data_IF_343112137635
#
_entry.id   IF_343112137635
#
_cell.length_a   1.000
_cell.length_b   1.000
_cell.length_c   1.000
_cell.angle_alpha   90.00
_cell.angle_beta   90.00
_cell.angle_gamma   90.00
#
_symmetry.space_group_name_H-M   'P 1'
#
loop_
_entity.id
_entity.type
_entity.pdbx_description
1 polymer ?
#
# COMPACT_ATOMS: atom_id res chain seq x y z
N UNK A 1 -16.92 6.97 -23.42
CA UNK A 1 -17.21 6.13 -22.70
C UNK A 1 -17.03 7.42 -21.75
N UNK A 2 -18.30 8.00 -20.73
CA UNK A 2 -18.88 8.79 -19.96
C UNK A 2 -18.03 8.24 -18.28
N UNK A 3 -18.03 9.19 -17.74
CA UNK A 3 -17.50 8.83 -15.92
C UNK A 3 -18.29 9.69 -14.64
N UNK A 4 -19.40 8.82 -14.61
CA UNK A 4 -20.29 9.36 -13.36
C UNK A 4 -19.91 8.74 -12.02
N UNK A 5 -20.41 10.02 -11.13
CA UNK A 5 -20.87 9.72 -10.07
C UNK A 5 -22.02 9.76 -9.43
N UNK A 6 -22.83 8.57 -8.86
CA UNK A 6 -24.23 8.42 -8.23
C UNK A 6 -24.28 8.28 -7.04
N UNK A 7 -24.80 9.30 -6.62
CA UNK A 7 -25.02 9.40 -4.91
C UNK A 7 -26.42 8.26 -4.47
N UNK A 8 -26.09 7.65 -3.26
CA UNK A 8 -26.98 7.43 -2.44
C UNK A 8 -27.05 8.00 -1.07
N UNK A 9 -28.09 7.94 -0.63
CA UNK A 9 -28.69 8.70 0.81
C UNK A 9 -28.77 7.33 1.96
N UNK A 10 -28.23 7.25 2.95
CA UNK A 10 -28.36 6.09 3.79
C UNK A 10 -29.19 6.19 4.60
N UNK A 11 -29.81 7.55 5.64
CA UNK A 11 -30.78 8.05 5.56
C UNK A 11 -32.24 6.90 5.25
N UNK A 12 -32.05 6.72 3.89
CA UNK A 12 -33.53 6.08 3.15
C UNK A 12 -33.12 4.78 2.61
N UNK A 13 -31.90 4.62 2.43
CA UNK A 13 -31.11 3.45 1.96
C UNK A 13 -30.35 2.75 2.00
N UNK A 14 -30.21 1.51 2.45
CA UNK A 14 -28.79 0.78 3.15
C UNK A 14 -28.02 -0.10 2.23
N UNK A 15 -26.95 1.46 1.24
CA UNK A 15 -26.22 1.33 0.07
C UNK A 15 -25.41 0.76 0.74
N UNK A 16 -24.65 0.34 1.50
CA UNK A 16 -23.64 -0.49 2.54
C UNK A 16 -23.52 -1.67 1.73
N UNK A 17 -24.53 -2.35 2.53
CA UNK A 17 -25.23 -3.77 2.21
C UNK A 17 -25.55 -4.33 1.18
N UNK A 18 -26.67 -3.16 0.04
CA UNK A 18 -27.01 -3.02 -1.01
C UNK A 18 -25.59 -3.69 -1.73
N UNK A 19 -24.85 -2.68 -1.81
CA UNK A 19 -23.84 -2.88 -2.88
C UNK A 19 -22.60 -4.01 -2.94
N UNK A 20 -22.44 -4.53 -1.50
CA UNK A 20 -21.89 -5.72 -1.05
C UNK A 20 -22.43 -7.01 -1.69
N UNK A 21 -23.25 -7.04 -1.44
CA UNK A 21 -24.52 -8.18 -1.56
C UNK A 21 -24.88 -8.67 -2.77
N UNK A 22 -24.86 -7.72 -3.58
CA UNK A 22 -25.27 -7.46 -4.96
C UNK A 22 -24.40 -7.51 -5.89
N UNK A 23 -23.83 -7.96 -7.35
CA UNK A 23 -23.62 -7.82 -8.34
C UNK A 23 -23.96 -6.84 -9.37
N UNK A 24 -25.15 -7.30 -9.42
CA UNK A 24 -26.20 -6.47 -10.43
C UNK A 24 -26.96 -5.68 -9.68
N UNK A 25 -27.18 -4.15 -10.03
CA UNK A 25 -27.75 -3.04 -9.08
C UNK A 25 -28.61 -2.38 -9.82
N UNK A 26 -29.83 -1.87 -9.17
CA UNK A 26 -30.21 -1.17 -9.82
C UNK A 26 -29.94 0.63 -9.04
N UNK A 27 -30.26 1.67 -10.47
CA UNK A 27 -29.76 3.17 -9.56
C UNK A 27 -30.60 3.80 -10.38
N UNK A 28 -31.03 4.58 -9.30
CA UNK A 28 -32.44 5.40 -10.10
C UNK A 28 -32.07 6.55 -10.51
N UNK A 29 -32.35 7.42 -11.29
CA UNK A 29 -31.65 8.66 -12.25
C UNK A 29 -33.16 9.46 -12.38
N UNK A 30 -32.60 10.86 -11.41
CA UNK A 30 -33.31 12.09 -11.27
C UNK A 30 -33.36 13.38 -12.06
N UNK A 31 -32.23 12.91 -13.04
CA UNK A 31 -31.76 14.39 -13.82
C UNK A 31 -32.07 13.63 -15.42
N UNK A 32 -33.02 14.34 -15.59
CA UNK A 32 -34.15 14.28 -17.25
C UNK A 32 -32.72 14.70 -18.09
N UNK A 33 -32.25 15.57 -17.99
CA UNK A 33 -31.47 15.76 -18.90
C UNK A 33 -30.10 15.67 -18.77
N UNK A 34 -29.55 14.15 -17.94
CA UNK A 34 -28.44 13.15 -18.50
C UNK A 34 -28.98 11.79 -18.85
N UNK A 35 -29.87 11.40 -18.77
CA UNK A 35 -30.61 10.38 -20.06
C UNK A 35 -30.10 10.07 -21.07
N UNK A 36 -30.08 11.00 -22.00
CA UNK A 36 -29.52 10.78 -23.31
C UNK A 36 -28.04 10.97 -23.50
N UNK A 37 -27.75 11.18 -22.25
CA UNK A 37 -25.90 10.69 -22.00
C UNK A 37 -25.45 9.29 -21.70
N UNK A 38 -26.63 8.98 -21.12
CA UNK A 38 -25.40 7.44 -20.20
C UNK A 38 -25.86 6.52 -21.90
N UNK A 39 -24.43 5.95 -22.01
CA UNK A 39 -23.75 4.90 -22.54
C UNK A 39 -23.78 3.55 -22.10
N UNK A 40 -23.89 2.28 -22.80
CA UNK A 40 -23.79 1.11 -22.30
C UNK A 40 -22.05 0.82 -21.71
N UNK A 41 -21.30 0.49 -21.14
CA UNK A 41 -20.45 -0.08 -20.60
C UNK A 41 -19.80 1.29 -19.53
N UNK A 42 -20.84 3.03 -19.88
CA UNK A 42 -19.91 4.01 -18.74
C UNK A 42 -19.51 3.44 -17.76
N UNK A 43 -18.39 4.04 -17.24
CA UNK A 43 -18.04 4.06 -15.99
C UNK A 43 -18.82 5.25 -14.41
N UNK A 44 -19.16 4.03 -13.29
CA UNK A 44 -19.73 5.09 -12.53
C UNK A 44 -18.56 4.46 -11.07
N UNK A 45 -18.95 6.07 -10.61
CA UNK A 45 -18.43 5.58 -8.81
C UNK A 45 -19.79 5.78 -7.78
N UNK A 46 -20.20 5.06 -6.95
CA UNK A 46 -20.78 4.85 -6.12
C UNK A 46 -20.65 5.86 -5.00
N UNK A 47 -20.81 6.52 -4.34
CA UNK A 47 -20.95 7.85 -3.59
C UNK A 47 -22.22 7.60 -2.26
N UNK A 48 -22.01 7.48 -1.11
CA UNK A 48 -22.63 7.52 0.18
C UNK A 48 -22.76 8.51 0.52
N UNK A 49 -23.61 9.54 0.74
CA UNK A 49 -23.58 10.73 1.68
C UNK A 49 -23.65 10.75 3.16
N UNK A 50 -22.92 11.27 4.42
CA UNK A 50 -22.39 11.48 5.35
C UNK A 50 -23.91 10.88 6.38
N UNK A 51 -25.02 10.81 5.38
CA UNK A 51 -26.26 10.62 6.50
C UNK A 51 -26.32 10.95 7.91
N UNK A 52 -26.55 9.97 8.65
CA UNK A 52 -26.17 10.73 10.15
C UNK A 52 -25.39 10.32 10.84
N UNK A 53 -24.19 10.27 10.61
CA UNK A 53 -22.83 9.92 10.53
C UNK A 53 -21.65 10.72 9.71
N UNK A 54 -21.42 11.93 10.55
CA UNK A 54 -20.17 13.01 9.80
C UNK A 54 -19.33 12.43 9.31
N UNK A 55 -18.39 12.50 8.40
CA UNK A 55 -17.60 11.95 7.92
C UNK A 55 -17.12 10.82 7.22
N UNK A 56 -18.40 9.60 7.12
CA UNK A 56 -18.55 8.53 6.22
C UNK A 56 -18.96 8.95 4.57
N UNK A 57 -18.78 10.01 4.46
CA UNK A 57 -19.31 10.40 2.95
C UNK A 57 -18.30 10.52 2.05
N UNK A 58 -18.32 9.96 0.72
CA UNK A 58 -17.52 9.36 0.02
C UNK A 58 -18.00 8.12 -1.38
N UNK A 59 -16.64 7.29 -1.97
CA UNK A 59 -17.10 6.98 -3.08
C UNK A 59 -16.63 5.70 -2.67
N UNK A 60 -17.86 4.44 -2.33
CA UNK A 60 -17.47 3.42 -1.85
C UNK A 60 -17.54 2.20 -2.72
N UNK A 61 -17.52 2.26 -4.32
CA UNK A 61 -17.78 1.17 -5.65
C UNK A 61 -17.45 1.89 -6.71
N UNK A 62 -16.65 1.09 -7.34
CA UNK A 62 -16.94 1.12 -9.23
C UNK A 62 -17.80 0.19 -9.29
N UNK A 63 -18.39 0.52 -10.56
CA UNK A 63 -19.21 -0.31 -11.33
C UNK A 63 -19.54 0.26 -12.59
N UNK A 64 -20.21 -0.52 -13.58
CA UNK A 64 -20.24 -0.39 -15.15
C UNK A 64 -21.86 -0.10 -15.59
N UNK A 65 -22.27 0.43 -16.40
CA UNK A 65 -23.46 0.76 -16.67
C UNK A 65 -23.84 -0.60 -17.63
N UNK A 66 -24.80 -1.70 -17.07
CA UNK A 66 -24.79 -2.67 -18.22
C UNK A 66 -26.44 -2.21 -18.83
N UNK A 67 -27.34 -1.43 -18.61
CA UNK A 67 -28.71 -1.13 -19.28
C UNK A 67 -28.83 0.20 -19.25
N UNK A 68 -29.77 0.63 -20.82
CA UNK A 68 -29.97 2.28 -20.72
C UNK A 68 -31.03 2.36 -19.86
N UNK A 69 -31.78 3.62 -19.33
CA UNK A 69 -32.43 3.64 -19.02
C UNK A 69 -33.60 3.04 -18.81
N UNK A 70 -34.74 2.76 -18.30
CA UNK A 70 -35.62 2.19 -17.89
C UNK A 70 -36.37 2.18 -16.72
N UNK A 71 -37.95 2.52 -17.11
CA UNK A 71 -38.94 2.74 -16.02
C UNK A 71 -39.08 1.48 -15.17
N UNK A 72 -38.35 1.83 -13.91
CA UNK A 72 -39.00 0.52 -12.87
C UNK A 72 -39.80 0.67 -11.96
N UNK A 73 -40.52 -0.63 -11.49
CA UNK A 73 -41.05 -0.56 -10.26
C UNK A 73 -40.55 -1.75 -9.09
N UNK A 74 -40.11 -1.41 -8.11
CA UNK A 74 -38.88 -2.31 -7.49
C UNK A 74 -39.56 -3.50 -7.13
N UNK A 75 -38.92 -5.11 -7.48
CA UNK A 75 -39.29 -6.14 -6.69
C UNK A 75 -38.98 -6.17 -4.67
N UNK A 76 -39.81 -7.28 -4.94
CA UNK A 76 -39.60 -7.51 -3.52
C UNK A 76 -38.40 -7.85 -2.49
N UNK A 77 -37.37 -8.01 -3.39
CA UNK A 77 -35.94 -8.07 -3.02
C UNK A 77 -35.22 -7.16 -2.81
N UNK A 78 -35.18 -5.67 -3.45
CA UNK A 78 -34.98 -4.22 -3.30
C UNK A 78 -35.55 -4.15 -1.45
N UNK A 79 -36.95 -4.14 -1.07
CA UNK A 79 -37.31 -3.46 -0.22
C UNK A 79 -37.03 -3.79 1.07
N UNK A 80 -36.00 -4.89 1.11
CA UNK A 80 -35.19 -5.11 2.48
C UNK A 80 -34.16 -3.85 2.57
N UNK A 81 -33.79 -3.23 1.35
CA UNK A 81 -32.45 -2.12 1.98
C UNK A 81 -33.18 -0.80 1.90
N UNK A 82 -34.75 -0.74 2.02
CA UNK A 82 -34.96 0.89 2.19
C UNK A 82 -36.06 0.90 3.52
N UNK A 83 -35.51 1.76 4.16
CA UNK A 83 -35.69 2.03 5.69
C UNK A 83 -37.55 3.06 5.14
N UNK A 84 -38.25 3.25 3.72
CA UNK A 84 -39.46 4.04 3.80
C UNK A 84 -39.76 3.73 2.78
N UNK A 85 -41.24 3.80 2.67
CA UNK A 85 -42.19 3.36 1.54
C UNK A 85 -41.70 4.20 0.16
N UNK A 86 -41.25 4.42 -0.20
CA UNK A 86 -40.43 5.35 -1.33
C UNK A 86 -40.01 4.09 -2.11
N UNK A 87 -39.83 2.67 -1.96
CA UNK A 87 -39.86 1.75 -2.93
C UNK A 87 -40.46 1.45 -3.83
N UNK A 88 -42.06 1.68 -3.29
CA UNK A 88 -43.50 1.20 -4.22
C UNK A 88 -43.49 2.06 -5.36
N UNK A 89 -42.90 3.33 -5.02
CA UNK A 89 -43.06 4.43 -6.71
C UNK A 89 -42.29 3.87 -7.09
N UNK A 90 -43.02 3.68 -9.13
CA UNK A 90 -42.27 4.10 -10.63
C UNK A 90 -41.29 5.09 -10.26
N UNK A 91 -39.75 4.12 -10.78
CA UNK A 91 -38.55 5.68 -11.11
C UNK A 91 -37.56 4.98 -12.40
N UNK A 92 -36.92 6.18 -12.98
CA UNK A 92 -36.13 5.62 -14.02
C UNK A 92 -34.52 5.35 -13.23
N UNK A 93 -34.43 4.08 -13.95
CA UNK A 93 -33.22 3.65 -13.38
C UNK A 93 -32.12 3.28 -14.06
N UNK A 94 -30.64 2.76 -14.09
CA UNK A 94 -30.22 2.06 -14.98
C UNK A 94 -29.66 0.53 -13.86
N UNK A 95 -29.21 -0.22 -14.81
CA UNK A 95 -28.65 -1.80 -14.14
C UNK A 95 -27.10 -1.37 -14.28
N UNK A 96 -26.89 -1.74 -13.18
CA UNK A 96 -25.18 -1.36 -12.96
C UNK A 96 -24.88 -3.03 -12.90
N UNK A 97 -23.34 -3.58 -13.10
CA UNK A 97 -22.30 -4.49 -12.30
C UNK A 97 -21.72 -4.07 -11.53
N UNK A 98 -21.65 -3.93 -10.38
CA UNK A 98 -20.87 -3.70 -9.46
C UNK A 98 -19.26 -4.31 -9.67
N UNK A 99 -18.03 -3.57 -10.08
CA UNK A 99 -17.15 -4.07 -10.60
C UNK A 99 -15.96 -4.11 -8.93
N UNK A 100 -16.17 -3.74 -8.03
CA UNK A 100 -15.35 -3.60 -7.00
C UNK A 100 -16.22 -2.50 -5.81
N UNK A 101 -15.96 -2.82 -4.42
CA UNK A 101 -16.62 -2.43 -3.52
C UNK A 101 -15.69 -1.84 -1.98
N UNK A 102 -15.23 -1.19 -1.73
CA UNK A 102 -14.46 -0.41 -0.43
C UNK A 102 -15.74 0.08 0.53
N UNK A 103 -16.19 0.15 1.93
CA UNK A 103 -16.88 0.65 2.79
C UNK A 103 -16.16 0.84 3.88
N UNK A 104 -15.81 0.23 4.42
CA UNK A 104 -14.78 0.45 5.87
C UNK A 104 -12.99 0.94 5.38
N UNK A 105 -12.33 0.24 4.54
CA UNK A 105 -10.96 0.46 4.93
C UNK A 105 -11.17 1.14 2.87
N UNK A 106 -10.46 1.79 2.52
CA UNK A 106 -9.64 1.63 1.02
C UNK A 106 -11.00 2.77 0.38
N UNK A 107 -11.88 3.04 0.76
CA UNK A 107 -13.18 4.12 -0.06
C UNK A 107 -12.45 5.52 -0.52
N UNK A 108 -12.94 6.31 -1.01
CA UNK A 108 -12.19 7.44 -1.50
C UNK A 108 -12.96 8.59 -0.34
N UNK A 109 -12.48 8.79 0.76
CA UNK A 109 -13.71 9.67 1.85
C UNK A 109 -13.50 11.03 1.01
N UNK A 110 -14.87 11.61 1.17
CA UNK A 110 -14.94 13.39 0.93
C UNK A 110 -14.21 14.15 1.67
N UNK A 111 -13.41 13.72 2.76
CA UNK A 111 -12.03 14.93 3.10
C UNK A 111 -10.94 14.46 1.85
N UNK A 112 -10.53 13.44 2.17
CA UNK A 112 -9.61 12.85 0.75
C UNK A 112 -9.83 13.93 -0.31
N UNK A 113 -10.85 14.24 -1.19
CA UNK A 113 -11.45 14.82 -2.23
C UNK A 113 -10.76 16.15 -2.29
N UNK A 114 -11.44 16.97 -1.04
CA UNK A 114 -11.68 18.00 -0.84
C UNK A 114 -9.92 18.64 -0.84
N UNK A 115 -9.22 17.78 -0.21
CA UNK A 115 -7.65 17.89 -0.02
C UNK A 115 -7.53 17.87 -1.23
N UNK A 116 -7.73 17.34 -2.41
CA UNK A 116 -7.15 17.00 -3.27
C UNK A 116 -6.98 18.12 -4.54
N UNK A 117 -5.96 18.67 -5.51
CA UNK A 117 -6.02 19.60 -6.02
C UNK A 117 -6.79 19.75 -7.31
N UNK A 118 -7.20 19.08 -7.77
CA UNK A 118 -7.99 18.78 -8.86
C UNK A 118 -9.54 18.41 -8.34
N UNK A 119 -9.82 17.51 -7.76
CA UNK A 119 -10.97 16.49 -6.97
C UNK A 119 -11.77 17.76 -6.16
N UNK A 120 -11.08 18.56 -5.63
CA UNK A 120 -11.88 19.10 -4.96
C UNK A 120 -13.29 19.87 -5.65
N UNK A 121 -12.59 20.47 -6.58
CA UNK A 121 -14.56 20.83 -7.50
C UNK A 121 -15.08 20.07 -7.74
N UNK A 122 -14.99 18.83 -7.70
CA UNK A 122 -16.18 17.71 -7.64
C UNK A 122 -17.71 18.44 -7.66
N UNK A 123 -18.26 18.63 -8.78
CA UNK A 123 -19.33 18.63 -8.84
C UNK A 123 -20.31 18.95 -7.80
N UNK A 124 -20.27 17.17 -7.20
CA UNK A 124 -21.15 16.76 -5.55
C UNK A 124 -20.45 17.11 -4.65
N UNK A 125 -19.53 17.48 -4.85
CA UNK A 125 -18.90 18.81 -3.40
C UNK A 125 -20.09 20.10 -3.33
N UNK A 126 -20.12 20.67 -4.20
CA UNK A 126 -20.71 21.81 -4.28
C UNK A 126 -22.14 21.91 -4.40
N UNK A 127 -22.17 20.79 -5.40
CA UNK A 127 -23.98 21.13 -5.88
C UNK A 127 -24.52 19.58 -4.87
N UNK A 128 -24.52 19.18 -3.64
CA UNK A 128 -25.32 18.40 -3.20
C UNK A 128 -26.13 18.31 -3.06
N UNK A 129 -27.43 18.57 -3.91
CA UNK A 129 -28.75 18.31 -4.12
C UNK A 129 -29.00 17.16 -5.18
N UNK A 130 -27.86 16.90 -6.15
CA UNK A 130 -28.17 16.00 -7.18
C UNK A 130 -27.83 14.90 -6.69
N UNK A 131 -28.39 13.91 -7.80
CA UNK A 131 -28.29 12.46 -7.14
C UNK A 131 -27.27 11.49 -8.48
N UNK A 132 -26.96 11.83 -9.52
CA UNK A 132 -26.19 11.85 -10.53
C UNK A 132 -25.34 13.01 -10.98
N UNK A 133 -24.26 12.95 -11.54
CA UNK A 133 -23.43 13.97 -11.62
C UNK A 133 -22.01 12.55 -13.15
N UNK A 134 -22.21 14.18 -14.36
CA UNK A 134 -21.20 13.37 -15.27
C UNK A 134 -19.98 14.15 -15.31
N UNK A 135 -18.82 13.58 -15.37
CA UNK A 135 -17.24 14.01 -14.92
C UNK A 135 -17.09 14.82 -15.67
N UNK A 136 -16.30 15.67 -15.87
CA UNK A 136 -15.35 16.18 -16.76
C UNK A 136 -13.97 15.17 -17.00
N UNK A 137 -13.52 15.46 -18.20
CA UNK A 137 -12.55 14.31 -18.73
C UNK A 137 -11.11 14.39 -17.59
N UNK A 138 -10.90 15.65 -17.06
CA UNK A 138 -9.70 15.76 -16.39
C UNK A 138 -10.36 15.32 -14.85
N UNK A 139 -11.24 15.09 -14.11
CA UNK A 139 -12.09 14.97 -12.80
C UNK A 139 -12.53 13.08 -13.14
N UNK A 140 -12.86 12.39 -14.28
CA UNK A 140 -12.49 11.09 -14.41
C UNK A 140 -10.90 10.83 -14.60
N UNK A 141 -9.95 10.98 -14.74
CA UNK A 141 -8.81 10.92 -15.02
C UNK A 141 -8.14 10.20 -13.60
N UNK A 142 -8.61 11.65 -12.83
CA UNK A 142 -7.83 11.65 -11.56
C UNK A 142 -8.51 11.04 -11.06
N UNK A 143 -10.00 11.01 -10.76
CA UNK A 143 -10.58 10.39 -9.98
C UNK A 143 -10.02 8.41 -10.41
N UNK A 144 -10.50 8.13 -11.13
CA UNK A 144 -9.72 6.35 -12.24
C UNK A 144 -8.18 6.39 -11.24
N UNK A 145 -7.35 7.74 -11.21
CA UNK A 145 -6.14 7.33 -11.50
C UNK A 145 -5.91 7.18 -9.22
N UNK A 146 -6.60 8.19 -8.91
CA UNK A 146 -6.90 7.91 -7.22
C UNK A 146 -7.72 6.79 -6.34
N UNK A 147 -8.60 6.44 -7.20
CA UNK A 147 -9.44 4.73 -6.98
C UNK A 147 -8.40 3.87 -7.38
N UNK A 148 -7.52 3.44 -8.42
CA UNK A 148 -6.88 2.54 -9.03
C UNK A 148 -5.62 2.53 -7.90
N UNK A 149 -4.87 3.95 -7.01
CA UNK A 149 -3.52 4.37 -6.19
C UNK A 149 -4.38 3.63 -5.02
N UNK A 150 -5.86 3.54 -4.54
CA UNK A 150 -6.30 3.19 -3.13
C UNK A 150 -6.88 1.61 -3.50
N UNK A 151 -6.14 0.82 -4.55
CA UNK A 151 -6.08 -0.60 -4.41
C UNK A 151 -4.85 -1.10 -3.35
N UNK A 152 -3.80 0.24 -2.77
CA UNK A 152 -3.08 -0.78 -1.99
C UNK A 152 -2.31 -0.26 -0.89
N UNK A 153 -3.44 0.89 -0.63
CA UNK A 153 -3.07 1.00 0.96
C UNK A 153 -4.15 1.98 1.76
N UNK A 154 -4.21 0.92 2.89
CA UNK A 154 -5.01 1.55 3.75
C UNK A 154 -3.77 1.39 5.13
N UNK A 155 -2.84 2.42 5.32
CA UNK A 155 -1.93 2.56 6.13
C UNK A 155 -3.18 2.79 7.86
N UNK A 156 -2.91 1.75 8.59
CA UNK A 156 -3.51 1.99 9.71
C UNK A 156 -2.23 1.75 10.61
N UNK A 157 -2.94 2.75 11.94
CA UNK A 157 -1.44 2.72 12.56
C UNK A 157 -1.74 2.29 14.27
N UNK A 158 -1.72 1.54 14.63
CA UNK A 158 -2.37 1.36 16.45
C UNK A 158 -0.94 0.45 17.08
N UNK A 159 -0.89 1.75 18.08
CA UNK A 159 0.06 1.26 19.02
C UNK A 159 1.81 1.00 18.55
N UNK A 160 2.18 0.12 18.66
CA UNK A 160 3.50 -0.13 17.90
C UNK A 160 3.65 -1.17 16.49
N UNK A 161 2.06 -0.93 16.02
CA UNK A 161 1.70 -1.60 14.45
C UNK A 161 1.48 -0.46 13.82
N UNK A 162 1.83 -0.85 12.40
CA UNK A 162 1.87 -0.16 10.90
C UNK A 162 1.53 -1.26 9.67
N UNK A 163 -0.31 -1.45 9.81
CA UNK A 163 -0.87 -2.10 8.76
C UNK A 163 -0.62 -1.29 6.92
N UNK A 164 -0.10 -2.03 6.09
CA UNK A 164 0.19 -1.38 4.42
C UNK A 164 -1.04 -2.28 3.55
N UNK A 165 -2.14 -2.19 3.83
CA UNK A 165 -3.04 -2.54 2.91
C UNK A 165 -3.28 -3.74 3.55
N UNK A 166 -3.66 -4.95 2.76
CA UNK A 166 -4.26 -6.53 3.63
C UNK A 166 -2.90 -7.59 3.53
N UNK A 167 -1.87 -6.92 3.21
CA UNK A 167 -0.40 -7.82 2.59
C UNK A 167 0.60 -7.49 3.77
N UNK A 168 1.23 -6.80 4.53
CA UNK A 168 1.47 -6.37 5.03
C UNK A 168 1.62 -5.79 6.72
N UNK A 169 2.29 -6.19 7.37
CA UNK A 169 2.08 -5.40 8.77
C UNK A 169 3.81 -5.51 9.23
N UNK A 170 3.98 -4.11 9.85
CA UNK A 170 5.00 -3.62 10.19
C UNK A 170 4.83 -3.45 11.95
N UNK A 171 5.83 -4.11 13.01
CA UNK A 171 6.05 -3.88 14.30
C UNK A 171 6.99 -3.42 15.01
N UNK A 172 6.84 -2.60 15.28
CA UNK A 172 8.31 -2.04 16.33
C UNK A 172 8.10 -2.66 17.36
N UNK A 173 9.90 -3.31 17.44
CA UNK A 173 9.91 -4.01 18.38
C UNK A 173 10.12 -3.49 19.96
N UNK A 174 9.43 -4.10 20.62
CA UNK A 174 9.15 -3.57 22.22
C UNK A 174 9.30 -4.03 22.93
N UNK A 175 9.52 -4.09 24.47
CA UNK A 175 9.83 -4.94 25.64
C UNK A 175 9.41 -6.16 25.51
N UNK A 176 8.10 -6.28 25.49
CA UNK A 176 7.13 -7.40 25.19
C UNK A 176 8.23 -8.65 24.18
N UNK A 177 8.67 -7.92 23.15
CA UNK A 177 8.99 -8.69 21.79
C UNK A 177 10.76 -9.57 22.25
N UNK A 178 11.16 -8.68 22.94
CA UNK A 178 12.31 -9.05 23.57
C UNK A 178 12.60 -9.92 25.63
N UNK A 179 11.38 -9.94 25.95
CA UNK A 179 11.20 -10.70 27.09
C UNK A 179 10.48 -11.05 27.57
N UNK A 180 9.49 -11.59 26.33
CA UNK A 180 8.12 -11.63 26.97
C UNK A 180 7.62 -13.47 25.44
N UNK A 181 8.96 -13.25 24.45
CA UNK A 181 8.13 -14.08 23.92
C UNK A 181 7.02 -13.91 23.01
N UNK A 182 7.17 -12.57 22.47
CA UNK A 182 5.71 -12.37 22.11
C UNK A 182 5.20 -11.07 21.59
N UNK A 183 4.44 -10.61 21.32
CA UNK A 183 3.67 -9.12 21.43
C UNK A 183 1.97 -9.10 21.70
N UNK A 184 2.00 -8.07 21.95
CA UNK A 184 0.23 -7.45 21.71
C UNK A 184 -0.33 -7.17 20.36
N UNK A 185 -1.59 -7.79 19.91
CA UNK A 185 -1.95 -7.51 18.25
C UNK A 185 -3.09 -6.46 19.15
N UNK A 186 -3.08 -5.41 19.01
CA UNK A 186 -4.49 -4.41 19.01
C UNK A 186 -5.96 -4.96 18.37
N UNK A 187 -6.73 -4.71 18.48
CA UNK A 187 -7.87 -5.00 17.90
C UNK A 187 -8.15 -4.50 16.64
N UNK A 188 -7.70 -3.60 15.73
CA UNK A 188 -7.49 -2.89 14.16
C UNK A 188 -6.86 -3.66 13.60
N UNK A 189 -5.67 -4.31 13.95
CA UNK A 189 -4.67 -5.29 13.38
C UNK A 189 -5.20 -6.81 13.39
N UNK A 190 -6.40 -7.55 14.30
CA UNK A 190 -6.60 -8.58 13.63
C UNK A 190 -6.84 -9.27 12.24
N UNK A 191 -7.63 -8.08 11.79
CA UNK A 191 -7.61 -8.80 10.27
C UNK A 191 -6.59 -8.78 9.65
N UNK A 192 -5.27 -8.38 10.06
CA UNK A 192 -4.60 -9.03 9.13
C UNK A 192 -3.95 -10.14 9.88
N UNK A 193 -3.55 -10.71 10.52
CA UNK A 193 -3.61 -12.02 11.05
C UNK A 193 -4.90 -13.02 11.01
N UNK A 194 -6.10 -12.54 10.08
CA UNK A 194 -7.32 -13.45 10.24
C UNK A 194 -7.97 -13.58 11.67
N UNK A 195 -7.66 -12.54 12.32
CA UNK A 195 -8.01 -12.95 14.06
C UNK A 195 -9.50 -12.48 14.33
N UNK A 196 -10.02 -11.98 14.01
CA UNK A 196 -11.32 -10.83 13.92
C UNK A 196 -12.43 -12.15 14.62
N UNK A 197 -12.65 -13.41 14.56
CA UNK A 197 -13.63 -14.35 14.72
C UNK A 197 -13.41 -15.14 15.99
N UNK A 198 -11.63 -14.84 16.70
CA UNK A 198 -11.15 -15.60 17.52
C UNK A 198 -12.06 -15.40 19.25
N UNK A 199 -12.38 -16.64 19.56
CA UNK A 199 -13.26 -16.59 20.62
C UNK A 199 -12.16 -16.15 22.07
N UNK A 200 -12.52 -16.00 23.32
CA UNK A 200 -12.29 -16.12 24.50
C UNK A 200 -11.47 -17.24 24.93
N UNK A 201 -9.99 -17.13 25.18
CA UNK A 201 -9.22 -18.68 25.26
C UNK A 201 -9.01 -19.20 23.82
N UNK A 202 -9.27 -19.25 22.92
CA UNK A 202 -9.20 -19.20 21.55
C UNK A 202 -7.62 -19.38 21.44
N UNK A 203 -6.67 -20.31 20.77
CA UNK A 203 -5.11 -20.27 20.15
C UNK A 203 -5.68 -20.49 18.74
N UNK A 204 -4.82 -20.30 18.06
CA UNK A 204 -4.52 -20.47 16.75
C UNK A 204 -2.89 -20.69 16.26
N UNK A 205 -2.66 -21.59 15.59
CA UNK A 205 -1.19 -21.97 15.14
C UNK A 205 -0.71 -21.10 14.42
N UNK A 206 0.09 -20.71 13.75
CA UNK A 206 0.44 -20.25 12.83
C UNK A 206 2.33 -20.09 12.42
N UNK A 207 2.90 -19.57 11.55
CA UNK A 207 4.16 -19.99 11.11
C UNK A 207 4.96 -18.55 11.00
N UNK A 208 5.93 -18.61 11.20
CA UNK A 208 6.63 -17.63 10.33
C UNK A 208 7.95 -18.00 10.27
N UNK A 209 8.07 -17.29 8.85
CA UNK A 209 9.33 -17.95 7.99
C UNK A 209 10.75 -16.73 7.96
N UNK A 210 11.81 -17.16 8.24
CA UNK A 210 13.09 -15.83 8.33
C UNK A 210 14.17 -16.36 7.78
N UNK A 211 14.67 -16.18 6.48
CA UNK A 211 15.71 -16.96 6.38
C UNK A 211 15.35 -18.57 5.77
N UNK A 212 14.53 -18.52 5.20
CA UNK A 212 14.45 -20.07 4.99
C UNK A 212 14.29 -20.86 6.40
N UNK A 213 14.02 -20.21 7.43
CA UNK A 213 14.08 -21.12 8.83
C UNK A 213 11.82 -20.99 8.87
N UNK A 214 11.79 -21.77 9.36
CA UNK A 214 10.73 -22.06 10.01
C UNK A 214 10.74 -22.06 11.12
N UNK A 215 9.48 -21.35 12.20
CA UNK A 215 9.68 -20.73 13.32
C UNK A 215 8.45 -20.82 13.69
N UNK A 216 7.42 -21.42 15.05
CA UNK A 216 6.39 -21.82 15.10
C UNK A 216 5.97 -20.70 16.24
N UNK A 217 4.63 -20.17 15.87
CA UNK A 217 4.34 -19.16 16.84
C UNK A 217 2.75 -19.22 16.56
N UNK A 218 2.08 -18.89 17.68
CA UNK A 218 0.01 -18.70 17.84
C UNK A 218 -0.03 -17.49 18.33
N UNK A 219 -1.35 -17.67 17.59
CA UNK A 219 -2.05 -16.19 18.48
C UNK A 219 -2.85 -16.82 19.19
N UNK A 220 -3.05 -15.94 20.32
CA UNK A 220 -3.73 -16.26 21.31
C UNK A 220 -4.63 -15.41 21.84
N UNK A 221 -6.11 -15.19 22.42
CA UNK A 221 -6.98 -13.97 22.92
C UNK A 221 -6.75 -14.97 24.23
N UNK A 222 -6.58 -13.81 25.54
CA UNK A 222 -6.50 -14.34 26.83
C UNK A 222 -8.00 -14.45 27.56
N UNK A 223 -7.74 -14.99 28.79
CA UNK A 223 -8.87 -15.20 29.30
C UNK A 223 -9.46 -14.27 30.41
N UNK A 224 -9.12 -12.97 30.60
CA UNK A 224 -9.44 -11.79 30.68
C UNK A 224 -11.19 -11.35 30.61
N UNK A 225 -11.45 -10.41 31.14
CA UNK A 225 -12.99 -10.18 31.28
C UNK A 225 -12.77 -9.35 30.16
N UNK A 226 -12.10 -8.51 29.56
CA UNK A 226 -11.48 -7.71 28.38
C UNK A 226 -10.45 -8.45 27.67
N UNK A 227 -10.71 -9.56 26.73
CA UNK A 227 -9.83 -10.31 26.04
C UNK A 227 -8.84 -9.44 25.45
N UNK A 228 -7.49 -9.62 25.75
CA UNK A 228 -6.45 -9.31 24.73
C UNK A 228 -5.98 -10.25 23.72
N UNK A 229 -5.51 -10.00 22.23
CA UNK A 229 -5.37 -10.84 21.07
C UNK A 229 -3.67 -10.57 21.03
N UNK A 230 -2.93 -11.46 21.35
CA UNK A 230 -1.55 -12.14 21.62
C UNK A 230 -0.95 -12.91 20.23
N UNK A 231 0.20 -12.00 19.88
CA UNK A 231 1.16 -13.44 18.99
C UNK A 231 2.94 -13.58 19.73
N UNK A 232 2.51 -15.23 19.88
CA UNK A 232 3.40 -15.70 20.67
C UNK A 232 4.30 -16.40 19.71
N UNK A 233 5.48 -16.54 20.18
CA UNK A 233 6.67 -17.51 19.50
C UNK A 233 7.50 -18.21 20.28
N UNK A 234 7.78 -19.02 19.98
CA UNK A 234 8.74 -20.13 20.71
C UNK A 234 10.09 -19.27 20.84
N UNK A 235 10.82 -20.11 21.94
CA UNK A 235 12.09 -19.60 22.29
C UNK A 235 12.88 -19.04 21.01
N UNK A 236 13.21 -20.54 20.48
CA UNK A 236 14.29 -20.42 18.80
C UNK A 236 13.86 -18.53 17.96
N UNK A 237 12.79 -18.21 17.84
CA UNK A 237 12.37 -17.23 17.16
C UNK A 237 12.92 -15.90 18.49
N UNK A 238 12.72 -16.08 19.65
CA UNK A 238 13.12 -15.18 20.73
C UNK A 238 14.79 -14.81 20.70
N UNK A 239 15.48 -16.09 20.66
CA UNK A 239 17.43 -16.09 20.32
C UNK A 239 17.42 -15.71 19.28
N UNK A 240 16.86 -15.57 18.18
CA UNK A 240 17.21 -15.14 16.55
C UNK A 240 17.14 -13.56 17.26
N UNK A 241 15.86 -12.94 17.43
CA UNK A 241 15.76 -11.50 17.70
C UNK A 241 16.43 -11.02 18.69
N UNK A 242 16.90 -11.86 20.06
CA UNK A 242 17.95 -11.31 20.29
C UNK A 242 19.59 -11.26 20.68
N UNK A 243 19.43 -12.00 19.10
CA UNK A 243 20.87 -12.27 18.25
C UNK A 243 21.56 -11.12 17.41
N UNK A 244 20.19 -11.01 16.56
CA UNK A 244 20.25 -9.93 15.93
C UNK A 244 20.32 -8.10 16.51
N UNK A 245 19.44 -8.22 17.63
CA UNK A 245 19.25 -6.75 17.99
C UNK A 245 20.24 -6.96 19.85
N UNK A 246 20.90 -7.09 20.11
CA UNK A 246 21.84 -7.60 21.51
C UNK A 246 21.58 -5.85 22.23
N UNK A 247 22.07 -5.16 21.37
CA UNK A 247 21.75 -3.90 22.47
C UNK A 247 20.52 -3.15 22.67
N UNK A 248 19.31 -3.51 21.75
CA UNK A 248 18.12 -3.29 22.45
C UNK A 248 17.32 -4.65 23.56
N UNK A 249 17.98 -5.73 22.95
CA UNK A 249 17.83 -6.21 24.45
C UNK A 249 18.61 -6.36 25.87
N UNK A 250 19.44 -5.71 25.96
CA UNK A 250 20.32 -5.12 26.99
C UNK A 250 19.45 -3.72 27.39
N UNK A 251 19.33 -3.16 26.77
CA UNK A 251 18.63 -1.83 26.97
C UNK A 251 17.30 -1.88 27.40
N UNK A 252 16.46 -3.26 27.18
CA UNK A 252 15.06 -3.34 27.56
C UNK A 252 15.37 -4.28 28.97
N UNK A 253 16.09 -5.11 29.42
CA UNK A 253 16.97 -6.13 30.60
C UNK A 253 17.23 -5.49 31.38
N UNK A 254 17.94 -3.94 31.35
CA UNK A 254 18.76 -3.46 32.48
C UNK A 254 17.78 -2.02 32.69
N UNK A 255 16.63 -2.11 32.16
CA UNK A 255 16.14 -0.56 32.59
C UNK A 255 16.65 0.61 32.40
N UNK A 256 17.22 0.70 31.57
CA UNK A 256 18.29 2.03 31.05
C UNK A 256 17.28 3.19 30.31
N UNK A 257 17.10 4.23 30.70
CA UNK A 257 15.96 5.33 30.69
C UNK A 257 16.74 6.14 29.19
N UNK A 258 18.23 5.91 28.61
CA UNK A 258 18.53 6.14 27.42
C UNK A 258 17.87 5.56 25.90
N UNK A 259 17.19 6.91 25.56
CA UNK A 259 16.70 6.68 23.98
C UNK A 259 17.66 5.80 23.24
N UNK A 260 16.87 4.76 22.84
CA UNK A 260 17.54 3.87 21.73
C UNK A 260 17.11 4.67 20.55
N UNK A 261 18.56 4.97 20.16
CA UNK A 261 19.55 5.66 18.96
C UNK A 261 18.70 5.03 17.47
N UNK A 262 18.08 3.74 17.65
CA UNK A 262 17.76 2.91 16.35
C UNK A 262 16.30 2.21 16.21
N UNK A 263 15.26 2.45 15.95
CA UNK A 263 14.16 2.12 15.87
C UNK A 263 13.79 0.88 15.79
N UNK A 264 14.08 -1.20 16.19
CA UNK A 264 14.01 -1.73 15.41
C UNK A 264 12.80 -2.40 15.19
N UNK A 265 12.94 -2.63 13.62
CA UNK A 265 10.86 -3.39 13.36
C UNK A 265 11.16 -4.73 12.82
N UNK A 266 10.21 -5.06 13.24
CA UNK A 266 9.68 -6.76 12.23
C UNK A 266 8.64 -6.36 11.09
N UNK A 267 8.87 -6.77 10.22
CA UNK A 267 7.92 -6.99 9.23
C UNK A 267 7.56 -8.60 9.21
N UNK A 268 5.83 -8.35 8.84
CA UNK A 268 5.41 -9.43 8.54
C UNK A 268 4.16 -9.36 6.80
N UNK A 269 4.53 -10.22 6.19
CA UNK A 269 4.12 -10.18 5.00
C UNK A 269 3.33 -12.15 4.60
N UNK A 270 2.29 -11.86 4.57
CA UNK A 270 1.14 -12.37 4.02
C UNK A 270 1.48 -13.69 2.91
N UNK A 271 1.60 -15.20 3.20
CA UNK A 271 1.67 -15.60 2.06
C UNK A 271 0.55 -16.16 1.22
N UNK A 272 0.41 -15.74 0.17
CA UNK A 272 -1.22 -16.02 -0.61
C UNK A 272 -0.82 -17.15 -0.77
N UNK A 273 -0.64 -18.56 -0.58
CA UNK A 273 -0.85 -19.74 -0.55
C UNK A 273 -1.48 -20.24 0.89
N UNK A 274 -0.96 -19.39 1.73
CA UNK A 274 -1.25 -20.03 3.14
C UNK A 274 -2.01 -18.86 4.21
N UNK A 275 -3.21 -18.68 4.91
CA UNK A 275 -3.97 -17.60 5.69
C UNK A 275 -2.81 -18.10 7.30
N UNK A 276 -2.02 -18.93 7.77
CA UNK A 276 -1.70 -19.48 8.83
C UNK A 276 0.09 -19.08 8.59
N UNK A 277 0.10 -18.46 7.36
CA UNK A 277 1.55 -18.29 7.57
C UNK A 277 2.41 -17.77 6.71
N UNK A 278 3.24 -16.19 7.59
CA UNK A 278 3.98 -15.01 7.43
C UNK A 278 5.53 -15.42 7.00
N UNK A 279 5.89 -14.33 6.13
CA UNK A 279 7.18 -14.18 5.89
C UNK A 279 7.59 -13.24 6.82
N UNK A 280 8.69 -12.80 7.50
CA UNK A 280 8.78 -11.78 8.40
C UNK A 280 10.64 -11.55 8.52
N UNK A 281 10.62 -9.81 8.55
CA UNK A 281 12.03 -9.53 8.15
C UNK A 281 11.97 -8.46 9.25
N UNK A 282 13.41 -8.49 9.12
CA UNK A 282 13.21 -7.29 10.20
C UNK A 282 14.68 -6.02 9.07
N UNK A 283 14.14 -4.59 9.89
CA UNK A 283 14.30 -3.93 9.35
C UNK A 283 15.21 -2.89 10.33
N UNK A 284 16.63 -2.34 9.94
CA UNK A 284 17.34 -1.74 10.52
C UNK A 284 17.03 -0.24 10.12
N UNK A 285 17.58 0.67 10.99
CA UNK A 285 17.03 2.21 11.20
C UNK A 285 18.25 2.39 9.66
N UNK A 286 19.04 1.84 9.35
CA UNK A 286 19.22 2.20 8.00
C UNK A 286 19.01 2.02 7.24
N UNK A 287 18.39 0.67 6.95
CA UNK A 287 17.03 0.27 6.23
C UNK A 287 16.07 1.26 5.44
N UNK A 288 15.59 2.27 6.62
CA UNK A 288 14.72 3.06 6.25
C UNK A 288 14.93 4.42 5.77
N UNK A 289 16.18 4.90 6.01
CA UNK A 289 16.64 5.84 5.55
C UNK A 289 17.13 6.00 3.48
N UNK A 290 18.48 4.60 3.17
CA UNK A 290 18.23 3.69 2.47
C UNK A 290 16.88 3.55 1.36
N UNK A 291 15.67 2.88 2.27
CA UNK A 291 14.67 2.76 1.39
C UNK A 291 14.17 4.26 0.93
N UNK A 292 14.24 5.36 1.75
CA UNK A 292 13.72 6.49 1.31
C UNK A 292 14.98 7.03 0.02
N UNK A 293 16.04 7.17 0.12
CA UNK A 293 17.33 7.78 -0.93
C UNK A 293 17.20 6.75 -2.11
N UNK A 294 16.74 5.40 -2.18
CA UNK A 294 16.59 4.53 -3.55
C UNK A 294 15.06 5.26 -3.91
N UNK A 295 14.24 5.39 -3.22
CA UNK A 295 12.54 5.73 -3.76
C UNK A 295 13.18 7.09 -4.70
N UNK A 296 13.80 7.92 -4.04
CA UNK A 296 14.05 9.38 -4.54
C UNK A 296 15.18 8.87 -6.24
N UNK A 297 15.86 7.82 -6.73
CA UNK A 297 16.67 7.93 -7.28
C UNK A 297 16.11 7.32 -8.48
N UNK A 298 14.69 6.57 -8.19
CA UNK A 298 14.11 6.03 -9.44
C UNK A 298 13.22 7.04 -10.28
N UNK A 299 12.67 7.67 -9.31
CA UNK A 299 11.75 9.05 -9.89
C UNK A 299 11.74 10.18 -10.21
N UNK A 300 13.56 10.22 -10.71
CA UNK A 300 13.52 11.49 -11.48
C UNK A 300 13.19 11.43 -13.19
N UNK A 301 12.61 10.48 -13.15
CA UNK A 301 12.38 10.40 -14.87
C UNK A 301 11.07 10.86 -15.62
N UNK A 302 10.24 11.97 -14.88
CA UNK A 302 8.96 12.50 -15.41
C UNK A 302 8.77 13.64 -14.50
N UNK A 303 8.78 14.41 -15.66
CA UNK A 303 8.63 15.98 -15.64
C UNK A 303 9.58 16.96 -15.24
N UNK A 304 9.63 18.38 -16.62
CA UNK A 304 9.91 19.23 -16.35
C UNK A 304 10.22 20.53 -15.30
N UNK A 305 10.81 21.75 -15.39
CA UNK A 305 11.76 22.39 -13.86
C UNK A 305 10.08 23.17 -13.15
N UNK A 306 10.44 22.26 -12.21
CA UNK A 306 9.78 22.92 -11.06
C UNK A 306 10.15 23.84 -9.70
N UNK A 307 8.84 24.61 -9.40
CA UNK A 307 9.59 25.66 -8.50
C UNK A 307 9.57 25.56 -7.00
N UNK A 308 10.57 25.53 -6.15
CA UNK A 308 10.99 25.28 -4.72
C UNK A 308 9.75 24.92 -3.94
N UNK A 309 9.32 24.36 -3.10
CA UNK A 309 8.45 23.91 -1.77
C UNK A 309 7.32 23.24 -1.92
N UNK A 310 7.48 22.71 -3.15
CA UNK A 310 5.81 21.98 -2.80
C UNK A 310 5.88 20.38 -2.74
N UNK A 311 4.68 20.34 -1.13
CA UNK A 311 4.69 19.15 -0.55
C UNK A 311 4.43 17.68 -1.77
N UNK A 312 5.25 16.65 -2.06
CA UNK A 312 5.30 15.79 -2.75
C UNK A 312 4.45 14.46 -2.13
N UNK A 313 3.80 13.32 -2.52
CA UNK A 313 3.28 12.08 -2.18
C UNK A 313 3.44 11.41 -3.47
N UNK A 314 4.29 10.27 -2.79
CA UNK A 314 4.88 8.58 -3.94
C UNK A 314 4.02 7.67 -3.85
N UNK A 315 4.46 7.39 -5.30
CA UNK A 315 3.53 5.79 -6.01
C UNK A 315 4.92 5.19 -6.68
N UNK A 316 4.88 3.99 -5.90
CA UNK A 316 5.88 3.40 -7.07
C UNK A 316 5.32 2.02 -7.08
N UNK A 317 5.64 0.82 -8.19
CA UNK A 317 5.53 -0.59 -8.24
C UNK A 317 6.99 -1.22 -8.36
N UNK A 318 6.82 -2.29 -7.28
CA UNK A 318 8.67 -2.75 -6.98
C UNK A 318 8.95 -3.90 -8.35
N UNK A 319 9.73 -3.83 -8.37
CA UNK A 319 10.38 -4.97 -8.93
C UNK A 319 11.31 -5.31 -7.33
N UNK A 320 11.57 -6.43 -6.97
CA UNK A 320 11.75 -7.05 -5.88
C UNK A 320 13.41 -7.38 -6.19
N UNK A 321 14.38 -6.33 -5.21
CA UNK A 321 15.57 -6.19 -5.30
C UNK A 321 16.07 -7.00 -3.73
N UNK A 322 16.28 -7.99 -3.81
CA UNK A 322 16.56 -9.39 -2.64
C UNK A 322 18.25 -8.17 -1.93
N UNK A 323 17.92 -7.91 -0.64
CA UNK A 323 19.22 -7.63 0.30
C UNK A 323 20.20 -8.49 0.13
N UNK A 324 20.40 -9.74 -0.35
CA UNK A 324 21.02 -11.02 0.00
C UNK A 324 21.50 -10.69 -1.45
N UNK A 325 21.65 -10.63 -2.19
CA UNK A 325 22.16 -10.31 -4.12
C UNK A 325 22.64 -9.36 -3.74
N UNK A 326 22.33 -7.44 -3.08
CA UNK A 326 22.96 -6.76 -2.64
C UNK A 326 24.27 -6.69 -2.27
N UNK A 327 24.25 -7.22 -0.80
CA UNK A 327 25.53 -8.06 -0.09
C UNK A 327 26.64 -8.89 -1.07
N UNK A 328 25.90 -9.93 -1.71
CA UNK A 328 26.51 -11.05 -2.59
C UNK A 328 27.40 -10.17 -3.76
N UNK A 329 26.65 -9.33 -4.34
CA UNK A 329 27.37 -8.67 -5.13
C UNK A 329 28.39 -7.58 -4.85
N UNK A 330 28.13 -6.98 -3.48
CA UNK A 330 29.37 -6.32 -3.21
C UNK A 330 30.49 -7.65 -2.51
N UNK A 331 30.01 -8.63 -2.22
CA UNK A 331 31.59 -9.45 -1.59
C UNK A 331 31.96 -10.26 -3.03
N UNK A 332 31.35 -10.22 -3.91
CA UNK A 332 32.15 -10.21 -5.51
C UNK A 332 32.60 -9.44 -6.09
N UNK A 333 32.63 -8.12 -6.03
CA UNK A 333 32.75 -7.23 -7.47
C UNK A 333 33.24 -6.02 -6.09
N UNK A 334 33.43 -5.96 -4.92
CA UNK A 334 34.02 -4.54 -3.49
C UNK A 334 33.24 -3.77 -3.95
N UNK A 335 33.48 -2.87 -3.72
CA UNK A 335 33.19 -1.03 -2.86
C UNK A 335 33.38 0.13 -3.94
N UNK A 336 34.56 -0.54 -5.18
CA UNK A 336 34.73 0.62 -6.19
C UNK A 336 34.13 0.60 -7.21
N UNK A 337 33.78 1.57 -7.88
CA UNK A 337 32.90 1.78 -8.79
C UNK A 337 33.32 1.31 -10.12
N UNK A 338 32.53 0.39 -10.62
CA UNK A 338 33.03 -0.03 -11.85
C UNK A 338 33.39 0.46 -12.61
N UNK A 339 32.63 1.93 -13.15
CA UNK A 339 32.87 2.54 -13.74
C UNK A 339 33.78 3.42 -14.07
N UNK A 340 34.12 4.54 -12.83
CA UNK A 340 35.25 5.37 -12.93
C UNK A 340 36.03 5.08 -11.52
N UNK A 341 36.43 3.76 -10.65
CA UNK A 341 36.77 3.57 -9.93
C UNK A 341 37.22 4.24 -8.58
N UNK A 342 35.82 5.34 -8.42
CA UNK A 342 35.78 5.98 -6.36
C UNK A 342 35.61 4.81 -6.26
N UNK A 343 36.30 4.96 -4.63
CA UNK A 343 35.63 4.46 -3.26
C UNK A 343 35.35 5.14 -2.42
N UNK A 344 34.15 5.07 -1.81
CA UNK A 344 33.71 6.06 -0.80
C UNK A 344 34.84 6.05 0.14
N UNK A 345 35.09 5.01 1.06
CA UNK A 345 36.20 4.37 2.08
C UNK A 345 37.55 5.44 1.66
N UNK A 346 37.93 5.09 0.89
CA UNK A 346 39.45 5.54 0.13
C UNK A 346 39.49 6.95 0.59
N UNK A 347 38.14 7.81 0.09
CA UNK A 347 38.29 9.20 -0.33
C UNK A 347 37.67 10.14 1.16
N UNK A 348 36.26 8.94 1.54
CA UNK A 348 35.68 10.41 2.86
C UNK A 348 36.07 9.15 4.00
N UNK A 349 37.09 7.93 4.45
CA UNK A 349 37.21 7.36 5.86
C UNK A 349 36.20 6.72 5.78
N UNK A 350 36.11 6.51 7.14
CA UNK A 350 35.06 5.82 7.79
C UNK A 350 33.49 5.99 7.55
N UNK A 351 33.79 7.65 7.46
CA UNK A 351 32.07 7.75 6.77
C UNK A 351 31.77 7.04 5.64
N UNK A 352 32.54 6.97 4.78
CA UNK A 352 32.41 5.78 3.14
C UNK A 352 32.26 4.67 3.51
N UNK A 353 32.62 4.02 4.32
CA UNK A 353 32.75 2.31 4.76
C UNK A 353 31.01 1.95 4.30
N UNK A 354 31.13 1.06 3.69
CA UNK A 354 30.46 -0.38 3.40
C UNK A 354 29.02 0.94 2.39
N UNK A 355 29.72 1.65 1.74
CA UNK A 355 28.43 2.97 1.00
C UNK A 355 29.09 2.22 -0.14
N UNK A 356 28.24 2.06 -1.22
CA UNK A 356 27.92 1.97 -2.95
C UNK A 356 26.55 1.25 -3.54
N UNK A 357 26.50 1.93 -4.64
CA UNK A 357 25.10 1.40 -5.08
C UNK A 357 25.23 0.05 -6.22
N UNK A 358 24.23 -0.60 -5.94
CA UNK A 358 24.64 -1.47 -6.99
C UNK A 358 23.70 -1.97 -7.98
N UNK A 359 24.10 -1.61 -9.26
CA UNK A 359 22.97 -1.59 -10.59
C UNK A 359 22.88 -2.86 -11.40
N UNK A 360 21.52 -3.07 -12.42
CA UNK A 360 21.75 -4.40 -12.74
C UNK A 360 22.03 -3.86 -13.98
N UNK A 361 22.88 -4.97 -14.37
CA UNK A 361 23.59 -4.78 -15.90
C UNK A 361 22.32 -4.42 -17.14
N UNK A 362 21.29 -5.12 -17.05
CA UNK A 362 19.79 -5.64 -17.71
C UNK A 362 18.82 -4.84 -17.15
N UNK A 363 18.14 -3.58 -17.85
CA UNK A 363 17.07 -3.26 -16.72
C UNK A 363 16.26 -4.47 -16.52
N UNK A 364 15.28 -4.54 -15.46
CA UNK A 364 14.13 -5.40 -15.20
C UNK A 364 12.62 -5.13 -16.64
N UNK A 365 12.71 -3.96 -16.53
CA UNK A 365 11.68 -3.15 -17.30
C UNK A 365 11.43 -3.66 -18.76
N UNK A 366 12.87 -4.76 -19.36
CA UNK A 366 12.61 -5.53 -20.39
C UNK A 366 12.31 -6.73 -20.51
N UNK A 367 12.01 -7.60 -19.48
CA UNK A 367 11.72 -8.54 -18.80
C UNK A 367 10.45 -9.06 -18.75
N UNK A 368 10.28 -10.08 -19.77
CA UNK A 368 8.08 -10.51 -19.82
C UNK A 368 8.33 -11.85 -18.49
N UNK A 369 9.21 -11.98 -18.10
CA UNK A 369 9.38 -13.23 -17.36
C UNK A 369 10.06 -13.25 -15.87
N UNK A 370 9.65 -13.74 -15.00
CA UNK A 370 10.50 -13.64 -13.76
C UNK A 370 11.79 -14.45 -14.16
N UNK A 371 12.45 -13.84 -13.47
CA UNK A 371 13.93 -14.73 -13.28
C UNK A 371 14.90 -14.77 -12.46
N UNK A 372 15.57 -15.72 -12.03
CA UNK A 372 16.81 -15.96 -10.99
C UNK A 372 17.74 -14.93 -10.93
N UNK A 373 18.22 -13.95 -10.12
CA UNK A 373 19.37 -12.78 -10.32
C UNK A 373 20.39 -13.55 -9.92
N UNK A 374 21.55 -13.88 -10.28
CA UNK A 374 23.02 -13.73 -10.51
C UNK A 374 23.88 -12.31 -9.99
N UNK A 375 24.12 -12.66 -8.58
CA UNK A 375 25.10 -11.11 -8.41
C UNK A 375 25.86 -11.04 -8.66
N UNK A 376 26.94 -12.47 -9.47
CA UNK A 376 28.23 -12.15 -9.92
C UNK A 376 28.08 -11.72 -11.72
N UNK A 377 26.74 -11.68 -12.07
CA UNK A 377 26.37 -11.32 -12.94
C UNK A 377 25.75 -10.52 -13.89
N UNK A 378 24.96 -10.72 -12.87
CA UNK A 378 23.70 -9.47 -13.45
C UNK A 378 23.54 -8.61 -12.68
N UNK A 379 24.68 -8.03 -11.61
CA UNK A 379 24.73 -6.86 -10.29
C UNK A 379 26.00 -6.33 -10.76
N UNK A 380 26.23 -5.05 -10.74
CA UNK A 380 27.38 -4.37 -10.78
C UNK A 380 27.55 -3.02 -9.43
N UNK A 381 28.53 -2.67 -9.18
CA UNK A 381 28.75 -1.60 -8.17
C UNK A 381 29.24 -0.53 -8.54
N UNK A 382 28.72 0.59 -8.78
CA UNK A 382 28.51 1.74 -9.10
C UNK A 382 28.33 2.99 -8.17
N UNK A 383 29.56 4.11 -8.09
CA UNK A 383 28.97 5.34 -7.19
C UNK A 383 27.62 6.16 -7.53
N UNK A 384 27.01 6.59 -6.56
CA UNK A 384 26.15 7.65 -6.96
C UNK A 384 25.98 8.58 -8.42
N UNK A 385 27.47 8.91 -8.13
CA UNK A 385 26.90 9.95 -9.59
C UNK A 385 27.22 8.94 -10.80
N UNK A 386 27.88 7.93 -10.86
CA UNK A 386 27.98 7.00 -12.25
C UNK A 386 26.65 6.37 -12.34
N UNK A 387 25.89 5.97 -11.19
CA UNK A 387 24.48 5.77 -11.36
C UNK A 387 23.39 6.83 -11.76
N UNK A 388 23.03 7.57 -11.38
CA UNK A 388 22.97 8.83 -11.96
C UNK A 388 22.72 9.29 -13.22
N UNK A 389 24.26 9.02 -13.46
CA UNK A 389 24.70 9.03 -14.96
C UNK A 389 24.33 8.27 -16.27
N UNK A 390 24.08 6.89 -15.77
CA UNK A 390 23.64 5.58 -16.06
C UNK A 390 22.02 6.02 -16.95
N UNK A 391 21.00 6.12 -15.94
CA UNK A 391 19.68 6.67 -16.55
C UNK A 391 19.60 7.97 -16.26
N UNK A 392 20.65 9.30 -16.35
CA UNK A 392 19.98 10.43 -17.04
C UNK A 392 19.55 10.68 -18.24
N UNK A 393 18.92 9.72 -19.18
CA UNK A 393 18.05 10.07 -20.46
C UNK A 393 17.48 8.51 -20.59
N UNK A 394 16.25 8.58 -20.40
CA UNK A 394 15.34 7.78 -20.21
C UNK A 394 15.16 6.92 -21.46
N UNK A 395 15.12 7.71 -22.43
CA UNK A 395 15.13 7.24 -23.92
C UNK A 395 16.58 6.22 -24.40
N UNK A 396 17.29 6.35 -23.66
CA UNK A 396 18.57 6.10 -23.60
C UNK A 396 19.64 5.88 -22.34
N UNK A 397 19.60 4.93 -21.83
CA UNK A 397 20.12 4.11 -20.83
C UNK A 397 21.24 3.50 -21.13
N UNK A 398 22.68 4.27 -20.38
CA UNK A 398 24.19 3.79 -21.13
C UNK A 398 24.41 2.25 -20.35
N UNK A 399 24.72 1.74 -20.74
CA UNK A 399 25.53 0.42 -19.96
C UNK A 399 27.07 1.36 -19.22
N UNK A 400 27.19 0.09 -18.70
CA UNK A 400 28.23 0.39 -17.85
C UNK A 400 29.76 0.47 -18.64
N UNK A 401 29.76 -0.01 -19.77
CA UNK A 401 30.85 0.07 -20.85
C UNK A 401 30.62 1.15 -21.82
N UNK A 402 29.39 1.98 -21.90
CA UNK A 402 29.01 2.84 -22.85
C UNK A 402 29.50 4.36 -21.29
N UNK A 403 29.03 4.53 -21.00
CA UNK A 403 29.28 5.50 -19.53
C UNK A 403 31.13 5.62 -19.61
N UNK A 404 31.43 4.53 -19.28
CA UNK A 404 33.09 4.22 -19.14
C UNK A 404 33.55 5.11 -20.31
N UNK A 405 33.15 4.92 -21.76
CA UNK A 405 33.55 5.33 -22.56
C UNK A 405 33.26 6.79 -22.64
N UNK A 406 32.60 7.65 -21.95
CA UNK A 406 32.22 8.70 -22.61
C UNK A 406 32.77 9.71 -21.18
N UNK A 407 33.48 8.84 -19.63
CA UNK A 407 34.38 9.46 -19.21
C UNK A 407 35.64 9.87 -19.75
N UNK A 408 35.89 11.14 -19.97
CA UNK A 408 37.11 12.04 -20.46
C UNK A 408 37.82 11.99 -18.87
N UNK A 409 38.81 11.52 -19.07
CA UNK A 409 39.94 11.20 -17.85
C UNK A 409 39.49 12.43 -16.72
N UNK A 410 38.72 12.66 -15.82
CA UNK A 410 39.56 13.32 -14.56
C UNK A 410 40.43 12.61 -14.33
N UNK A 411 42.03 13.02 -14.19
CA UNK A 411 42.90 12.76 -13.25
C UNK A 411 42.52 13.26 -11.78
N UNK A 412 42.24 12.22 -10.74
CA UNK A 412 41.59 12.67 -9.48
C UNK A 412 43.41 13.22 -8.58
#
# INVERSE_FOLDING_TARGET
MNTWIFQGNPKVFDIDTYIKNHKYIWWSLRQEHFLDKIELDDEVFLWRSDGNNRGTGGILAKARVISLPEERTNDETAQNYWYTDEWENPYLAVKLEVLQVRLEDGFISRLSLLEHPVLKELLILRLRQQTNYLLSKEHAIELQDLWSANNHSTLLRSHSWEVIGEEIAIKELDKSTFLHHGTGIPKEVRRFFSAMDMKRGERREIVLEYKQRVYHARLEMDKHSSPRSRLLWKADFSDTIRNLFPHSYSHFLNKNDELLSEVTKLRFEKVSSSSSTYLVEFLSSIDSEVLIEDLESEEIELYEPRAEGTLVTYYGRRYERDPINRKRAIEFHGLSCKVCGFNFEEVYGERGKDFIEVHHIKPLSTLEKERVIHPERDLVPVCANCHRMIHRKKDDVLTVKELRSLIKKCNM
#
